data_IF_821848472322
#
_entry.id   IF_821848472322
#
_cell.length_a   1.000
_cell.length_b   1.000
_cell.length_c   1.000
_cell.angle_alpha   90.00
_cell.angle_beta   90.00
_cell.angle_gamma   90.00
#
_symmetry.space_group_name_H-M   'P 1'
#
loop_
_entity.id
_entity.type
_entity.pdbx_description
1 polymer ?
#
# COMPACT_ATOMS: atom_id res chain seq x y z
N UNK A 1 18.53 -9.59 -3.53
CA UNK A 1 17.42 -10.06 -2.75
C UNK A 1 16.76 -10.49 -3.50
N UNK A 2 15.85 -9.59 -4.75
CA UNK A 2 14.83 -10.42 -5.43
C UNK A 2 14.82 -11.24 -6.65
N UNK A 3 16.37 -11.11 -7.34
CA UNK A 3 17.05 -12.81 -7.50
C UNK A 3 16.94 -14.26 -6.50
N UNK A 4 17.07 -13.88 -5.52
CA UNK A 4 16.89 -15.13 -4.58
C UNK A 4 15.57 -14.80 -3.92
N UNK A 5 14.75 -14.35 -4.26
CA UNK A 5 12.84 -14.47 -3.80
C UNK A 5 12.42 -14.83 -5.11
N UNK A 6 12.63 -15.06 -6.81
CA UNK A 6 12.22 -15.12 -7.65
C UNK A 6 12.19 -16.80 -7.29
N UNK A 7 13.68 -17.16 -7.28
CA UNK A 7 14.20 -18.31 -7.35
C UNK A 7 13.74 -19.32 -6.35
N UNK A 8 13.09 -18.96 -5.02
CA UNK A 8 12.69 -19.59 -4.16
C UNK A 8 10.88 -19.93 -4.60
N UNK A 9 10.46 -18.86 -5.30
CA UNK A 9 8.93 -18.88 -5.58
C UNK A 9 8.59 -19.90 -6.88
N UNK A 10 10.02 -20.13 -7.85
CA UNK A 10 9.81 -20.95 -8.63
C UNK A 10 10.14 -22.44 -8.33
N UNK A 11 10.80 -22.56 -7.59
CA UNK A 11 11.10 -23.76 -7.30
C UNK A 11 9.77 -24.23 -6.41
N UNK A 12 8.76 -23.33 -5.44
CA UNK A 12 7.55 -23.63 -5.18
C UNK A 12 6.98 -23.99 -5.84
N UNK A 13 6.56 -23.34 -7.17
CA UNK A 13 5.56 -23.44 -8.08
C UNK A 13 5.60 -24.91 -8.64
N UNK A 14 6.99 -25.49 -8.66
CA UNK A 14 7.66 -26.32 -10.01
C UNK A 14 7.36 -27.59 -8.91
N UNK A 15 7.04 -27.49 -7.20
CA UNK A 15 7.06 -28.94 -6.33
C UNK A 15 5.91 -28.94 -5.95
N UNK A 16 4.82 -27.74 -5.66
CA UNK A 16 3.90 -28.10 -5.35
C UNK A 16 2.60 -28.82 -6.41
N UNK A 17 2.12 -29.92 -5.20
CA UNK A 17 1.02 -31.14 -6.48
C UNK A 17 -0.30 -30.49 -6.12
N UNK A 18 -0.45 -30.11 -4.77
CA UNK A 18 -1.93 -29.57 -4.23
C UNK A 18 -2.31 -28.37 -4.60
N UNK A 19 -1.69 -26.89 -4.99
CA UNK A 19 -1.89 -25.72 -5.74
C UNK A 19 -1.69 -25.59 -6.84
N UNK A 20 -1.73 -26.18 -7.79
CA UNK A 20 -0.66 -25.83 -9.37
C UNK A 20 -1.79 -24.97 -9.55
N UNK A 21 -2.59 -24.48 -9.86
CA UNK A 21 -4.03 -23.06 -10.15
C UNK A 21 -3.43 -22.44 -9.43
N UNK A 22 -3.28 -22.17 -8.24
CA UNK A 22 -3.22 -21.06 -7.32
C UNK A 22 -2.13 -20.64 -7.24
N UNK A 23 -0.91 -21.63 -7.55
CA UNK A 23 0.74 -21.24 -7.78
C UNK A 23 1.21 -20.27 -8.86
N UNK A 24 0.30 -20.88 -9.88
CA UNK A 24 0.27 -20.45 -11.14
C UNK A 24 -0.02 -18.87 -11.11
N UNK A 25 -0.95 -18.74 -10.55
CA UNK A 25 -1.56 -17.09 -10.33
C UNK A 25 -1.00 -16.45 -9.67
N UNK A 26 -0.99 -16.96 -8.16
CA UNK A 26 0.41 -16.18 -7.51
C UNK A 26 1.84 -15.94 -8.10
N UNK A 27 2.22 -16.64 -8.98
CA UNK A 27 3.50 -16.21 -9.75
C UNK A 27 3.57 -15.23 -10.89
N UNK A 28 2.01 -15.23 -11.66
CA UNK A 28 1.91 -14.52 -12.50
C UNK A 28 1.80 -13.00 -12.01
N UNK A 29 0.98 -13.10 -10.21
CA UNK A 29 1.09 -11.47 -9.80
C UNK A 29 2.21 -11.18 -9.08
N UNK A 30 3.44 -12.09 -8.83
CA UNK A 30 4.32 -11.63 -8.57
C UNK A 30 5.20 -10.99 -9.39
N UNK A 31 5.23 -11.84 -10.71
CA UNK A 31 5.84 -11.49 -12.36
C UNK A 31 5.36 -10.04 -12.18
N UNK A 32 4.45 -10.01 -12.08
CA UNK A 32 3.66 -8.29 -12.37
C UNK A 32 3.78 -7.42 -11.67
N UNK A 33 4.49 -7.64 -10.47
CA UNK A 33 4.62 -6.32 -9.24
C UNK A 33 6.76 -6.09 -9.18
N UNK A 34 7.13 -7.48 -8.82
CA UNK A 34 8.76 -7.53 -8.33
C UNK A 34 9.52 -7.68 -10.15
N UNK A 35 8.78 -8.19 -11.54
CA UNK A 35 9.32 -8.21 -12.67
C UNK A 35 9.25 -6.79 -12.97
N UNK A 36 8.83 -6.26 -12.49
CA UNK A 36 8.61 -4.63 -13.19
C UNK A 36 10.02 -3.68 -12.55
N UNK A 37 11.17 -3.73 -13.55
CA UNK A 37 12.28 -3.17 -13.08
C UNK A 37 12.10 -1.48 -13.30
N UNK A 38 11.91 -0.94 -12.09
CA UNK A 38 11.63 0.52 -12.54
C UNK A 38 12.80 1.38 -12.07
N UNK A 39 13.52 1.75 -13.27
CA UNK A 39 14.29 2.55 -12.83
C UNK A 39 14.37 3.45 -11.43
N UNK A 40 15.71 3.35 -10.46
CA UNK A 40 15.25 4.79 -9.67
C UNK A 40 15.31 5.74 -10.17
N UNK A 41 15.53 6.50 -11.29
CA UNK A 41 15.74 7.67 -11.48
C UNK A 41 14.04 8.06 -12.08
N UNK A 42 13.14 7.25 -12.17
CA UNK A 42 11.64 7.40 -13.01
C UNK A 42 11.05 7.58 -10.99
N UNK A 43 11.26 6.71 -9.91
CA UNK A 43 10.99 6.48 -9.12
C UNK A 43 11.14 8.67 -8.47
N UNK A 44 12.56 8.40 -8.40
CA UNK A 44 13.05 9.63 -8.16
C UNK A 44 12.16 10.55 -8.50
N UNK A 45 11.81 11.02 -9.59
CA UNK A 45 11.52 12.08 -10.97
C UNK A 45 9.86 12.17 -10.00
N UNK A 46 9.44 11.08 -9.95
CA UNK A 46 7.75 10.98 -9.69
C UNK A 46 8.09 11.43 -8.06
N UNK A 47 8.95 10.95 -6.94
CA UNK A 47 8.85 11.74 -5.81
C UNK A 47 8.95 13.12 -5.79
N UNK A 48 9.78 13.75 -6.24
CA UNK A 48 10.01 15.19 -6.17
C UNK A 48 9.04 15.88 -7.24
N UNK A 49 8.09 15.52 -8.19
CA UNK A 49 6.93 15.78 -8.60
C UNK A 49 5.87 15.58 -7.80
N UNK A 50 6.01 15.04 -6.70
CA UNK A 50 4.48 14.73 -5.85
C UNK A 50 4.89 15.87 -4.94
N UNK A 51 6.82 16.30 -4.42
CA UNK A 51 6.51 16.86 -3.15
C UNK A 51 7.09 18.68 -2.85
N UNK A 52 7.12 18.90 -5.14
CA UNK A 52 7.01 19.82 -5.48
C UNK A 52 5.57 20.59 -5.98
N UNK A 53 4.73 19.79 -5.74
CA UNK A 53 3.32 19.92 -5.40
C UNK A 53 2.73 20.53 -4.50
N UNK A 54 2.64 21.96 -5.17
CA UNK A 54 2.03 22.96 -4.02
C UNK A 54 0.57 22.28 -3.19
N UNK A 55 -0.14 21.17 -3.34
CA UNK A 55 -1.05 20.71 -3.06
C UNK A 55 -0.87 19.00 -3.42
N UNK A 56 -0.03 18.37 -2.34
CA UNK A 56 0.15 16.60 -2.83
C UNK A 56 -1.40 16.25 -2.75
N UNK A 57 -2.04 15.33 -3.28
CA UNK A 57 -3.55 14.92 -3.12
C UNK A 57 -3.04 13.73 -1.91
N UNK A 58 -2.26 13.11 -1.82
CA UNK A 58 -1.37 12.10 -0.85
C UNK A 58 -1.58 12.84 0.19
N UNK A 59 -1.07 14.03 0.52
CA UNK A 59 -0.68 14.12 1.91
C UNK A 59 -2.68 14.59 2.52
N UNK A 60 -2.70 15.48 1.53
CA UNK A 60 -4.11 15.89 2.23
C UNK A 60 -5.70 14.66 2.12
N UNK A 61 -5.23 14.14 1.19
CA UNK A 61 -6.09 12.82 1.15
C UNK A 61 -6.17 12.33 2.66
N UNK A 62 -5.25 12.00 3.48
CA UNK A 62 -4.94 11.07 4.17
C UNK A 62 -5.69 11.75 5.63
N UNK A 63 -5.29 13.40 5.63
CA UNK A 63 -6.32 14.44 6.55
C UNK A 63 -7.61 15.28 6.19
N UNK A 64 -7.95 14.33 5.12
CA UNK A 64 -9.48 14.78 4.29
C UNK A 64 -10.87 14.08 4.96
N UNK A 65 -10.49 12.94 5.73
CA UNK A 65 -11.17 12.21 6.01
C UNK A 65 -12.81 12.76 6.15
N UNK A 66 -13.66 13.34 5.63
CA UNK A 66 -15.14 13.66 5.84
C UNK A 66 -15.35 13.11 7.64
N UNK A 67 -15.56 11.98 8.30
CA UNK A 67 -15.30 12.03 9.61
C UNK A 67 -14.49 12.61 10.70
N UNK A 68 -13.41 12.26 10.18
CA UNK A 68 -12.47 13.18 11.00
C UNK A 68 -12.84 15.04 10.59
N UNK A 69 -13.79 15.23 9.67
CA UNK A 69 -13.39 17.15 9.60
C UNK A 69 -15.17 17.13 10.62
N UNK A 70 -16.05 16.67 10.66
CA UNK A 70 -17.31 16.34 11.41
C UNK A 70 -16.61 16.06 12.63
N UNK A 71 -15.66 15.16 13.30
CA UNK A 71 -15.37 15.20 14.69
C UNK A 71 -14.74 16.62 15.37
N UNK A 72 -13.74 17.01 13.97
CA UNK A 72 -13.19 18.13 14.43
C UNK A 72 -14.04 19.26 14.28
N UNK A 73 -15.58 19.33 14.08
CA UNK A 73 -16.53 20.51 14.75
C UNK A 73 -17.24 19.97 15.91
N UNK A 74 -17.27 18.83 16.26
CA UNK A 74 -17.77 18.85 17.64
C UNK A 74 -17.20 19.34 18.75
N UNK A 75 -17.76 20.02 19.82
CA UNK A 75 -17.63 19.67 21.57
C UNK A 75 -16.66 18.91 21.38
N UNK A 76 -15.15 19.48 22.54
CA UNK A 76 -14.30 18.70 22.91
C UNK A 76 -15.11 17.09 23.25
N UNK A 77 -15.99 17.52 24.18
CA UNK A 77 -16.60 16.76 25.07
C UNK A 77 -17.30 15.61 24.39
N UNK A 78 -18.16 15.50 23.32
CA UNK A 78 -18.38 14.93 22.41
C UNK A 78 -17.27 13.74 21.21
N UNK A 79 -16.35 14.75 21.17
CA UNK A 79 -15.16 14.17 20.73
C UNK A 79 -14.32 13.07 21.86
N UNK A 80 -14.57 13.69 22.86
CA UNK A 80 -13.60 12.63 23.64
C UNK A 80 -14.19 11.55 24.20
N UNK A 81 -15.69 11.12 24.07
CA UNK A 81 -16.93 10.39 23.95
C UNK A 81 -16.75 9.76 23.23
N UNK A 82 -16.74 9.98 21.66
CA UNK A 82 -16.54 9.11 20.79
C UNK A 82 -15.25 8.47 20.88
N UNK A 83 -14.54 8.88 20.88
CA UNK A 83 -13.11 8.51 20.97
C UNK A 83 -12.77 7.35 21.98
N UNK A 84 -13.53 7.52 23.12
CA UNK A 84 -13.58 6.64 24.02
C UNK A 84 -14.31 5.41 23.87
N UNK A 85 -15.29 4.98 22.77
CA UNK A 85 -16.28 4.58 22.76
C UNK A 85 -15.67 3.00 21.25
N UNK A 86 -14.49 4.38 20.44
CA UNK A 86 -13.67 3.01 19.42
C UNK A 86 -12.40 2.71 20.34
N UNK A 87 -11.88 3.11 21.24
CA UNK A 87 -11.09 2.09 21.85
C UNK A 87 -11.52 1.47 22.84
N UNK A 88 -12.75 0.78 22.82
CA UNK A 88 -13.06 -0.53 23.75
C UNK A 88 -13.39 -1.17 22.67
#
# INVERSE_FOLDING_TARGET
MLNTSTSALNNFCNKTELYKCNSKRFKKIVDSVEAKNILPSKIANKTIKILKKKNPKFAYKINNNFYLKLLNILPKRLQFYIIRQLLK
#
